data_IF_598012371607
#
_entry.id   IF_598012371607
#
_cell.length_a   1.000
_cell.length_b   1.000
_cell.length_c   1.000
_cell.angle_alpha   90.00
_cell.angle_beta   90.00
_cell.angle_gamma   90.00
#
_symmetry.space_group_name_H-M   'P 1'
#
loop_
_entity.id
_entity.type
_entity.pdbx_description
1 polymer ?
#
# COMPACT_ATOMS: atom_id res chain seq x y z
N UNK A 1 -1.15 -16.33 1.61
CA UNK A 1 -2.01 -15.75 0.24
C UNK A 1 -1.18 -14.81 -0.26
N UNK A 2 -0.36 -14.80 -1.05
CA UNK A 2 0.69 -13.42 -1.81
C UNK A 2 -0.41 -13.18 -2.43
N UNK A 3 0.09 -11.64 -2.38
CA UNK A 3 -0.88 -10.54 -3.17
C UNK A 3 0.33 -10.53 -4.73
N UNK A 4 -0.20 -10.50 -5.99
CA UNK A 4 0.50 -10.01 -7.07
C UNK A 4 0.07 -9.57 -7.72
N UNK A 5 0.59 -8.63 -8.86
CA UNK A 5 0.21 -7.29 -9.73
C UNK A 5 1.01 -6.29 -10.00
N UNK A 6 0.49 -5.31 -10.53
CA UNK A 6 1.45 -3.88 -10.84
C UNK A 6 1.83 -3.87 -9.58
N UNK A 7 2.76 -3.15 -9.40
CA UNK A 7 3.93 -2.62 -8.09
C UNK A 7 2.71 -1.72 -7.17
N UNK A 8 2.15 -1.02 -7.99
CA UNK A 8 0.96 0.24 -6.85
C UNK A 8 -0.15 -0.03 -6.72
N UNK A 9 -0.54 -1.45 -7.25
CA UNK A 9 -1.98 -2.26 -6.70
C UNK A 9 -2.01 -3.19 -5.70
N UNK A 10 -1.34 -3.73 -5.18
CA UNK A 10 -0.89 -4.17 -3.89
C UNK A 10 -0.47 -3.42 -3.17
N UNK A 11 0.01 -2.19 -3.01
CA UNK A 11 0.28 -0.96 -2.14
C UNK A 11 -0.68 -0.15 -1.75
N UNK A 12 -2.13 0.02 -2.28
CA UNK A 12 -3.39 0.84 -2.15
C UNK A 12 -3.79 0.53 -0.21
N UNK A 13 -4.04 1.28 -0.16
CA UNK A 13 -4.24 1.65 1.28
C UNK A 13 -5.39 0.60 1.98
N UNK A 14 -6.46 0.39 0.58
CA UNK A 14 -7.51 -0.61 1.11
C UNK A 14 -7.52 -2.11 1.09
N UNK A 15 -6.46 -2.19 0.51
CA UNK A 15 -5.71 -3.73 0.35
C UNK A 15 -4.78 -3.91 1.39
N UNK A 16 -3.79 -2.75 1.43
CA UNK A 16 -3.11 -3.26 2.87
C UNK A 16 -4.15 -3.10 4.04
N UNK A 17 -4.93 -2.60 4.27
CA UNK A 17 -5.97 -2.41 5.29
C UNK A 17 -6.75 -3.74 5.42
N UNK A 18 -6.98 -4.82 4.55
CA UNK A 18 -7.34 -5.69 4.41
C UNK A 18 -6.71 -7.02 4.80
N UNK A 19 -5.08 -7.15 4.29
CA UNK A 19 -4.30 -7.42 5.12
C UNK A 19 -3.79 -7.66 6.25
N UNK A 20 -3.48 -6.95 6.60
CA UNK A 20 -2.66 -6.20 7.82
C UNK A 20 -4.02 -6.40 9.40
N UNK A 21 -5.13 -5.84 8.93
CA UNK A 21 -6.62 -5.94 10.07
C UNK A 21 -6.18 -4.47 10.30
N UNK A 22 -5.56 -3.66 10.00
CA UNK A 22 -5.66 -1.75 11.01
C UNK A 22 -5.68 -1.07 9.69
N UNK A 23 -6.25 0.20 10.40
CA UNK A 23 -5.96 1.03 9.11
C UNK A 23 -4.82 1.66 8.44
N UNK A 24 -4.94 1.86 7.32
CA UNK A 24 -3.49 2.04 6.63
C UNK A 24 -3.48 2.90 5.59
N UNK A 25 -2.32 3.91 5.55
CA UNK A 25 -2.42 5.02 4.40
C UNK A 25 -1.31 4.87 3.47
N UNK A 26 -1.50 5.44 2.35
CA UNK A 26 -0.44 5.44 1.32
C UNK A 26 0.05 7.02 1.03
N UNK A 27 1.00 7.31 0.81
CA UNK A 27 1.85 8.48 0.33
C UNK A 27 2.84 8.22 -0.65
N UNK A 28 2.94 9.12 -2.01
CA UNK A 28 3.54 8.92 -3.04
C UNK A 28 5.35 9.42 -2.51
N UNK A 29 6.24 8.63 -2.68
CA UNK A 29 7.69 8.92 -2.52
C UNK A 29 7.99 10.04 -3.38
N UNK A 30 8.88 10.73 -2.86
CA UNK A 30 8.79 12.38 -3.32
C UNK A 30 9.80 12.36 -4.46
N UNK A 31 11.14 11.00 -4.71
CA UNK A 31 11.60 10.76 -5.62
C UNK A 31 11.26 10.08 -7.31
N UNK A 32 10.19 9.61 -7.19
CA UNK A 32 10.08 8.46 -7.79
C UNK A 32 8.46 8.29 -7.95
N UNK A 33 7.84 8.64 -7.10
CA UNK A 33 5.86 8.55 -7.12
C UNK A 33 5.59 7.07 -6.79
N UNK A 34 6.93 6.14 -5.97
CA UNK A 34 6.21 4.98 -5.81
C UNK A 34 5.51 5.31 -4.26
N UNK A 35 4.59 4.25 -3.86
CA UNK A 35 3.73 4.17 -2.84
C UNK A 35 4.57 4.19 -2.08
N UNK A 36 4.21 4.91 -0.79
CA UNK A 36 4.82 4.17 0.84
C UNK A 36 3.74 4.32 1.26
N UNK A 37 3.52 3.07 1.90
CA UNK A 37 2.20 2.85 2.85
C UNK A 37 2.81 2.97 4.26
N UNK A 38 2.15 3.20 5.21
CA UNK A 38 2.11 3.28 6.63
C UNK A 38 1.05 2.80 7.62
N UNK A 39 0.79 2.73 8.99
CA UNK A 39 -0.06 2.15 9.77
C UNK A 39 -0.59 3.69 10.42
N UNK A 40 -2.21 3.86 10.41
CA UNK A 40 -2.38 5.17 10.90
C UNK A 40 -3.06 4.75 12.89
#
# INVERSE_FOLDING_TARGET
>A
MLAHGPFAEPMRADMLCAIYGNPMGAVAHPHDGMPISFAH
#
